data_IF_774287307000
#
_entry.id   IF_774287307000
#
_cell.length_a   1.000
_cell.length_b   1.000
_cell.length_c   1.000
_cell.angle_alpha   90.00
_cell.angle_beta   90.00
_cell.angle_gamma   90.00
#
_symmetry.space_group_name_H-M   'P 1'
#
loop_
_entity.id
_entity.type
_entity.pdbx_description
1 polymer ?
#
# COMPACT_ATOMS: atom_id res chain seq x y z
N UNK A 1 -22.22 5.99 58.17
CA UNK A 1 -20.95 6.77 57.43
C UNK A 1 -20.79 5.79 55.99
N UNK A 2 -21.57 6.32 55.25
CA UNK A 2 -22.43 5.85 53.94
C UNK A 2 -20.97 5.02 52.77
N UNK A 3 -20.98 3.67 53.09
CA UNK A 3 -20.06 3.14 52.52
C UNK A 3 -20.47 2.33 50.89
N UNK A 4 -21.53 2.70 50.54
CA UNK A 4 -22.11 1.99 49.20
C UNK A 4 -21.50 2.49 47.61
N UNK A 5 -21.38 3.48 48.24
CA UNK A 5 -20.74 4.50 46.42
C UNK A 5 -19.47 3.87 46.30
N UNK A 6 -18.58 4.09 46.53
CA UNK A 6 -17.33 3.21 46.51
C UNK A 6 -17.02 2.31 45.69
N UNK A 7 -18.23 0.60 46.19
CA UNK A 7 -17.91 -0.11 45.33
C UNK A 7 -18.88 0.10 44.15
N UNK A 8 -19.96 0.39 44.16
CA UNK A 8 -20.59 1.02 42.78
C UNK A 8 -19.67 1.61 41.81
N UNK A 9 -18.82 2.42 42.16
CA UNK A 9 -17.80 3.10 41.07
C UNK A 9 -17.02 2.53 40.86
N UNK A 10 -16.16 1.35 41.59
CA UNK A 10 -14.81 0.12 41.47
C UNK A 10 -15.56 -0.78 40.69
N UNK A 11 -16.97 -1.21 40.91
CA UNK A 11 -17.62 -2.63 39.67
C UNK A 11 -17.42 -2.02 38.21
N UNK A 12 -17.89 -0.23 38.27
CA UNK A 12 -18.10 0.37 36.71
C UNK A 12 -16.51 0.35 36.11
N UNK A 13 -15.53 0.59 36.70
CA UNK A 13 -14.15 0.66 36.40
C UNK A 13 -13.46 -0.58 36.35
N UNK A 14 -13.71 -1.54 36.44
CA UNK A 14 -13.23 -2.94 36.64
C UNK A 14 -14.03 -3.60 34.90
N UNK A 15 -15.11 -3.11 34.69
CA UNK A 15 -16.06 -3.52 33.86
C UNK A 15 -15.84 -2.60 32.31
N UNK A 16 -15.16 -1.57 32.61
CA UNK A 16 -14.73 -0.84 31.65
C UNK A 16 -13.41 -1.06 30.91
N UNK A 17 -12.65 -1.71 31.89
CA UNK A 17 -11.23 -2.28 31.36
C UNK A 17 -11.35 -3.57 30.57
N UNK A 18 -12.06 -4.11 30.72
CA UNK A 18 -12.40 -5.88 29.76
C UNK A 18 -12.78 -5.46 28.66
N UNK A 19 -13.44 -4.52 28.20
CA UNK A 19 -14.31 -4.44 27.37
C UNK A 19 -13.89 -3.98 25.78
N UNK A 20 -12.63 -3.15 26.12
CA UNK A 20 -11.29 -1.95 24.81
C UNK A 20 -11.01 -3.37 23.80
N UNK A 21 -10.92 -4.46 23.99
CA UNK A 21 -10.35 -5.14 22.65
C UNK A 21 -10.92 -5.55 21.52
N UNK A 22 -11.71 -4.65 20.76
CA UNK A 22 -12.15 -4.90 19.94
C UNK A 22 -11.07 -5.53 18.90
N UNK A 23 -11.26 -6.94 18.75
CA UNK A 23 -9.77 -7.83 18.10
C UNK A 23 -10.54 -7.23 16.56
N UNK A 24 -9.57 -6.58 15.75
CA UNK A 24 -9.61 -6.34 14.39
C UNK A 24 -9.52 -7.73 13.69
N UNK A 25 -10.33 -7.90 13.50
CA UNK A 25 -10.39 -9.36 12.60
C UNK A 25 -9.19 -9.19 11.06
N UNK A 26 -8.16 -9.00 11.66
CA UNK A 26 -7.26 -9.63 10.54
C UNK A 26 -7.53 -10.91 9.53
N UNK A 27 -8.00 -10.20 8.43
CA UNK A 27 -8.77 -11.52 7.75
C UNK A 27 -7.84 -12.29 7.53
N UNK A 28 -7.98 -14.09 7.06
CA UNK A 28 -7.11 -14.99 7.33
C UNK A 28 -5.94 -15.37 6.56
N UNK A 29 -4.67 -15.50 6.59
CA UNK A 29 -3.67 -16.05 5.74
C UNK A 29 -3.00 -17.47 5.97
N UNK A 30 -3.05 -17.89 4.85
CA UNK A 30 -2.64 -17.86 3.60
C UNK A 30 -4.21 -16.94 2.43
N UNK A 31 -3.75 -16.53 1.58
CA UNK A 31 -5.18 -16.31 0.65
C UNK A 31 -4.53 -16.97 -1.00
N UNK A 32 -5.42 -17.24 -1.88
CA UNK A 32 -5.40 -17.32 -2.78
C UNK A 32 -5.83 -16.15 -3.67
N UNK A 33 -5.10 -15.52 -4.54
CA UNK A 33 -5.55 -14.63 -5.46
C UNK A 33 -5.32 -15.24 -7.16
N UNK A 34 -6.34 -14.83 -7.98
CA UNK A 34 -6.30 -14.97 -9.56
C UNK A 34 -5.69 -13.73 -10.35
N UNK A 35 -4.73 -13.99 -10.98
CA UNK A 35 -4.47 -12.71 -12.12
C UNK A 35 -4.22 -13.29 -13.20
N UNK A 36 -4.00 -12.73 -13.80
CA UNK A 36 -3.77 -12.68 -15.52
C UNK A 36 -3.08 -14.12 -16.08
N UNK A 37 -1.96 -14.59 -15.30
CA UNK A 37 -1.20 -15.57 -15.39
C UNK A 37 -1.80 -16.93 -14.45
N UNK A 38 -3.04 -16.83 -13.26
CA UNK A 38 -3.02 -18.03 -12.84
C UNK A 38 -3.64 -17.48 -11.39
N UNK A 39 -3.71 -18.15 -10.79
CA UNK A 39 -3.78 -18.46 -9.19
C UNK A 39 -2.43 -18.80 -8.41
N UNK A 40 -2.32 -17.09 -7.00
CA UNK A 40 -1.17 -17.04 -6.65
C UNK A 40 -1.39 -17.42 -5.70
N UNK A 41 -0.50 -17.95 -4.52
CA UNK A 41 -0.77 -18.03 -2.91
C UNK A 41 0.14 -17.13 -2.43
N UNK A 42 -0.74 -15.84 -1.08
CA UNK A 42 0.03 -15.27 -0.93
C UNK A 42 0.20 -15.74 0.62
N UNK A 43 1.10 -16.12 1.13
CA UNK A 43 1.44 -16.88 2.51
C UNK A 43 0.85 -15.80 3.78
N UNK A 44 1.35 -14.62 3.66
CA UNK A 44 1.13 -13.46 4.88
C UNK A 44 0.65 -12.06 3.95
N UNK A 45 -0.03 -11.43 5.08
CA UNK A 45 0.06 -9.94 4.59
C UNK A 45 1.10 -8.91 4.05
N UNK A 46 0.89 -8.87 2.95
CA UNK A 46 2.05 -7.89 2.71
C UNK A 46 2.42 -6.84 3.19
N UNK A 47 3.73 -6.35 3.50
CA UNK A 47 4.16 -5.23 4.55
C UNK A 47 4.69 -4.12 3.56
N UNK A 48 5.63 -5.00 2.57
CA UNK A 48 6.66 -4.43 2.14
C UNK A 48 6.46 -4.25 0.48
N UNK A 49 5.49 -3.31 -0.45
CA UNK A 49 4.88 -3.44 -1.51
C UNK A 49 5.61 -2.74 -2.28
N UNK A 50 5.95 -3.11 -3.52
CA UNK A 50 6.88 -2.65 -4.82
C UNK A 50 5.82 -2.59 -5.90
N UNK A 51 5.68 -1.22 -6.57
CA UNK A 51 4.83 -1.26 -7.42
C UNK A 51 5.38 -0.85 -9.20
N UNK A 52 5.47 -1.32 -9.94
CA UNK A 52 6.50 -1.30 -11.26
C UNK A 52 5.17 -0.14 -12.21
N UNK A 53 4.38 0.51 -11.30
CA UNK A 53 3.30 1.18 -12.28
C UNK A 53 3.09 2.21 -11.79
N UNK A 54 3.07 3.46 -12.11
CA UNK A 54 2.76 4.82 -11.95
C UNK A 54 0.88 4.66 -11.63
N UNK A 55 0.20 4.17 -12.28
CA UNK A 55 -1.22 4.14 -12.48
C UNK A 55 -1.70 3.52 -11.05
N UNK A 56 -1.31 2.25 -10.91
CA UNK A 56 -1.05 1.51 -9.93
C UNK A 56 -1.15 1.92 -8.63
N UNK A 57 -0.07 1.96 -8.42
CA UNK A 57 0.46 3.02 -7.05
C UNK A 57 -0.82 4.09 -6.89
N UNK A 58 -1.50 4.87 -7.20
CA UNK A 58 -2.55 6.01 -6.99
C UNK A 58 -3.40 4.79 -6.51
N UNK A 59 -3.96 3.68 -6.92
CA UNK A 59 -4.66 3.09 -5.97
C UNK A 59 -4.55 2.34 -4.59
N UNK A 60 -3.22 2.27 -4.57
CA UNK A 60 -2.46 1.39 -3.82
C UNK A 60 -2.64 2.57 -2.46
N UNK A 61 -2.22 3.44 -2.85
CA UNK A 61 -1.91 4.95 -2.01
C UNK A 61 -3.63 4.65 -1.41
N UNK A 62 -4.37 5.00 -2.35
CA UNK A 62 -5.76 5.31 -1.81
C UNK A 62 -6.86 4.58 -1.03
N UNK A 63 -6.04 3.19 -1.08
CA UNK A 63 -6.41 2.13 0.31
C UNK A 63 -5.74 1.78 1.24
N UNK A 64 -4.87 2.48 1.67
CA UNK A 64 -3.62 3.04 2.73
C UNK A 64 -2.71 1.78 2.91
N UNK A 65 -2.26 1.04 1.57
CA UNK A 65 -1.85 -0.42 1.24
C UNK A 65 -0.23 0.40 1.97
N UNK A 66 0.61 -0.86 2.13
CA UNK A 66 2.11 -0.32 2.72
C UNK A 66 3.40 -0.27 1.01
N UNK A 67 2.94 0.94 0.22
CA UNK A 67 3.89 0.70 -0.72
C UNK A 67 4.90 1.66 0.06
N UNK A 68 6.00 0.89 -1.09
CA UNK A 68 7.25 1.43 -0.45
C UNK A 68 8.25 2.26 -1.70
N UNK A 69 8.05 1.65 -2.34
CA UNK A 69 8.32 2.10 -3.41
C UNK A 69 7.74 1.83 -5.14
N UNK A 70 7.42 2.81 -5.81
CA UNK A 70 6.58 3.15 -7.14
C UNK A 70 7.69 3.64 -8.15
N UNK A 71 7.51 2.91 -9.32
CA UNK A 71 7.67 3.03 -11.09
C UNK A 71 7.59 4.52 -11.05
N UNK A 72 8.01 5.46 -12.15
CA UNK A 72 7.97 7.07 -11.69
C UNK A 72 7.63 7.26 -13.73
N UNK A 73 6.77 8.18 -13.51
CA UNK A 73 6.70 8.65 -15.38
C UNK A 73 8.33 9.56 -14.95
N UNK A 74 8.46 10.13 -16.35
CA UNK A 74 9.43 11.85 -16.52
C UNK A 74 8.63 12.53 -15.70
N UNK A 75 10.02 13.21 -14.91
CA UNK A 75 9.81 14.05 -13.76
C UNK A 75 9.49 15.19 -14.51
N UNK A 76 8.40 16.50 -14.11
CA UNK A 76 8.21 17.99 -14.64
C UNK A 76 7.50 17.75 -15.63
N UNK A 77 6.46 16.54 -15.67
CA UNK A 77 5.49 16.83 -16.82
C UNK A 77 4.00 17.45 -16.43
N UNK A 78 3.10 17.79 -17.34
CA UNK A 78 2.03 18.10 -17.46
C UNK A 78 1.86 17.89 -16.07
N UNK A 79 1.44 16.09 -16.00
CA UNK A 79 0.56 14.83 -14.86
C UNK A 79 1.55 14.46 -14.03
N UNK A 80 2.57 14.27 -13.89
CA UNK A 80 3.82 14.13 -13.10
C UNK A 80 4.45 15.46 -12.02
N UNK A 81 5.07 15.34 -10.96
CA UNK A 81 5.96 16.06 -10.08
C UNK A 81 7.14 16.06 -10.47
N UNK A 82 8.09 16.49 -9.21
CA UNK A 82 9.48 16.41 -9.63
C UNK A 82 10.19 14.88 -9.65
N UNK A 83 9.14 14.47 -8.41
CA UNK A 83 10.01 12.92 -8.61
C UNK A 83 9.34 12.26 -9.55
N UNK A 84 7.93 12.56 -10.53
CA UNK A 84 7.91 11.37 -11.87
C UNK A 84 6.77 11.00 -11.26
N UNK A 85 6.28 11.30 -9.88
CA UNK A 85 4.87 11.19 -9.30
C UNK A 85 3.52 11.95 -10.05
N UNK A 86 2.50 11.16 -9.87
CA UNK A 86 1.50 11.57 -10.43
C UNK A 86 0.90 12.95 -8.91
N UNK A 87 0.69 13.90 -9.61
CA UNK A 87 0.08 15.09 -9.15
C UNK A 87 -1.02 15.27 -7.81
N UNK A 88 -1.70 14.04 -8.78
CA UNK A 88 -3.02 13.70 -7.91
C UNK A 88 -2.76 12.97 -6.46
N UNK A 89 -0.96 12.70 -6.56
CA UNK A 89 -1.09 11.48 -5.30
C UNK A 89 0.09 11.68 -4.48
N UNK A 90 1.11 12.96 -5.29
CA UNK A 90 2.17 12.90 -5.15
C UNK A 90 2.58 13.58 -3.50
N UNK A 91 1.52 14.28 -2.81
CA UNK A 91 1.39 14.78 -1.81
C UNK A 91 1.51 13.18 -0.74
N UNK A 92 0.75 12.40 -1.24
CA UNK A 92 0.45 11.52 0.02
C UNK A 92 1.53 10.56 -0.19
N UNK A 93 2.28 10.43 -1.52
CA UNK A 93 3.92 9.56 -1.62
C UNK A 93 5.18 10.30 -0.90
N UNK A 94 5.14 11.64 -1.03
CA UNK A 94 6.13 12.39 0.54
C UNK A 94 5.99 12.06 1.79
N UNK A 95 4.37 12.34 2.23
CA UNK A 95 4.33 11.74 3.09
C UNK A 95 4.59 10.48 3.79
N UNK A 96 4.65 9.63 3.09
CA UNK A 96 5.03 8.49 2.80
C UNK A 96 6.30 8.08 2.57
N UNK A 97 7.57 8.97 2.41
CA UNK A 97 8.16 8.92 2.46
C UNK A 97 8.50 7.64 0.72
N UNK A 98 7.50 7.54 0.05
CA UNK A 98 7.63 6.48 -0.77
C UNK A 98 8.84 6.67 -2.11
N UNK A 99 9.92 5.65 -2.43
CA UNK A 99 10.68 5.71 -2.97
C UNK A 99 10.86 5.21 -4.41
N UNK A 100 11.47 6.25 -5.59
CA UNK A 100 11.40 6.18 -6.79
C UNK A 100 12.17 5.15 -7.26
N UNK A 101 11.51 3.78 -7.95
CA UNK A 101 12.61 2.78 -8.48
C UNK A 101 13.39 3.09 -9.59
N UNK A 102 12.77 3.79 -10.58
CA UNK A 102 12.99 4.07 -11.85
C UNK A 102 12.40 5.28 -12.72
N UNK A 103 12.75 5.66 -13.23
CA UNK A 103 12.52 6.92 -14.51
C UNK A 103 12.62 6.05 -15.78
N UNK A 104 11.27 5.98 -16.50
CA UNK A 104 11.16 5.18 -17.66
C UNK A 104 11.56 3.96 -17.84
N UNK A 105 12.54 3.46 -17.54
CA UNK A 105 12.88 2.07 -17.98
C UNK A 105 13.06 1.30 -16.52
N UNK A 106 12.16 0.22 -16.46
CA UNK A 106 12.15 -0.92 -15.84
C UNK A 106 13.37 -1.90 -15.30
N UNK A 107 13.59 -1.21 -13.89
CA UNK A 107 15.30 -2.34 -13.32
C UNK A 107 14.61 -3.28 -12.59
N UNK A 108 14.87 -4.61 -12.79
CA UNK A 108 14.97 -5.61 -11.83
C UNK A 108 15.69 -5.34 -10.39
N UNK A 109 17.08 -5.25 -10.55
CA UNK A 109 17.70 -4.73 -9.77
C UNK A 109 17.72 -3.89 -9.06
N UNK A 110 16.91 -2.68 -9.29
CA UNK A 110 16.13 -1.81 -8.42
C UNK A 110 15.08 -2.02 -7.71
N UNK A 111 14.30 -3.10 -8.26
CA UNK A 111 12.98 -3.91 -7.36
C UNK A 111 13.65 -4.20 -6.39
N UNK A 112 14.76 -5.15 -6.57
CA UNK A 112 15.57 -6.59 -5.81
C UNK A 112 16.35 -5.47 -4.69
N UNK A 113 16.66 -4.81 -5.24
CA UNK A 113 17.19 -3.70 -3.70
C UNK A 113 16.30 -3.14 -2.71
N UNK A 114 15.01 -3.33 -2.60
CA UNK A 114 13.94 -3.03 -1.72
C UNK A 114 13.61 -4.18 -0.88
N UNK A 115 13.56 -5.20 -1.18
CA UNK A 115 13.82 -6.47 -0.85
C UNK A 115 12.05 -6.69 -0.57
N UNK A 116 11.26 -6.29 -1.73
CA UNK A 116 9.65 -6.03 -1.29
C UNK A 116 8.66 -7.86 -1.34
N UNK A 117 8.08 -8.24 -0.33
CA UNK A 117 7.37 -9.12 -0.61
C UNK A 117 6.46 -9.70 -1.18
N UNK A 118 5.91 -8.22 -1.82
CA UNK A 118 4.86 -8.56 -3.16
C UNK A 118 5.60 -6.86 -3.84
N UNK A 119 5.42 -7.60 -5.48
CA UNK A 119 5.88 -7.14 -6.39
C UNK A 119 4.20 -7.22 -7.36
N UNK A 120 4.01 -5.68 -8.05
CA UNK A 120 2.82 -5.58 -8.53
C UNK A 120 3.08 -4.87 -10.13
N UNK A 121 3.00 -5.68 -11.24
CA UNK A 121 3.10 -5.42 -12.55
C UNK A 121 1.88 -4.97 -13.13
N UNK A 122 2.13 -4.00 -13.86
CA UNK A 122 0.84 -3.48 -14.99
C UNK A 122 1.02 -4.69 -16.19
N UNK A 123 -0.22 -5.07 -16.50
CA UNK A 123 -0.35 -5.77 -17.76
C UNK A 123 -0.32 -5.47 -19.16
N UNK A 124 -0.16 -4.06 -19.31
CA UNK A 124 0.01 -3.26 -19.82
C UNK A 124 0.47 -1.36 -20.24
N UNK A 125 1.47 -1.64 -21.01
CA UNK A 125 2.27 0.06 -21.10
C UNK A 125 1.35 0.25 -22.24
N UNK A 126 0.41 1.68 -21.98
CA UNK A 126 -0.04 1.82 -23.33
C UNK A 126 0.86 2.60 -23.51
N UNK A 127 1.96 2.51 -25.24
CA UNK A 127 2.61 3.49 -25.66
C UNK A 127 1.41 4.45 -26.42
N UNK A 128 1.50 5.57 -26.44
CA UNK A 128 1.54 6.44 -26.96
C UNK A 128 1.91 6.63 -27.92
N UNK A 129 1.68 6.35 -29.29
CA UNK A 129 2.33 6.24 -31.02
C UNK A 129 3.15 5.50 -31.49
N UNK A 130 2.38 4.75 -32.98
CA UNK A 130 2.91 4.19 -33.99
C UNK A 130 2.52 2.83 -33.81
N UNK A 131 1.32 2.72 -35.09
CA UNK A 131 1.25 3.18 -36.64
C UNK A 131 1.56 1.54 -37.54
N UNK A 132 0.86 0.90 -37.77
CA UNK A 132 0.99 -0.01 -39.18
C UNK A 132 1.76 -0.75 -38.91
N UNK A 133 1.57 -2.37 -38.55
CA UNK A 133 0.59 -3.31 -39.93
C UNK A 133 0.31 -4.50 -38.99
#
# INVERSE_FOLDING_TARGET
MRLAPLYRNALLLTGLLLSGIAAVQAADWPRQITDSRGTHTLESQPQRIVSTSVTLTGSLLAIDAPVIASGATTPNNRVADDQGFLRQWSKVAKERKLQRLYIGEPSAEAVAAQMPDLILISATRRGFGAGTV
#
